data_IF_375314401236
#
_entry.id   IF_375314401236
#
_cell.length_a   1.000
_cell.length_b   1.000
_cell.length_c   1.000
_cell.angle_alpha   90.00
_cell.angle_beta   90.00
_cell.angle_gamma   90.00
#
_symmetry.space_group_name_H-M   'P 1'
#
loop_
_entity.id
_entity.type
_entity.pdbx_description
1 polymer ?
#
# COMPACT_ATOMS: atom_id res chain seq x y z
N UNK A 1 -2.56 38.25 9.38
CA UNK A 1 -1.69 37.29 8.81
C UNK A 1 0.33 37.65 8.93
N UNK A 2 -0.10 39.00 10.13
CA UNK A 2 1.50 39.38 10.27
C UNK A 2 1.70 39.54 11.68
N UNK A 3 1.80 39.07 12.87
CA UNK A 3 1.74 39.45 14.05
C UNK A 3 1.99 38.72 14.96
N UNK A 4 3.03 37.49 14.48
CA UNK A 4 3.42 36.61 15.92
C UNK A 4 5.20 36.09 15.47
N UNK A 5 5.90 37.37 14.74
CA UNK A 5 7.54 37.25 14.30
C UNK A 5 8.35 38.69 15.09
N UNK A 6 8.13 39.20 16.18
CA UNK A 6 8.73 39.84 16.78
C UNK A 6 9.01 39.40 18.01
N UNK A 7 10.61 39.52 18.40
CA UNK A 7 11.16 39.00 19.20
C UNK A 7 11.72 37.59 19.51
N UNK A 8 12.41 37.53 18.34
CA UNK A 8 13.95 36.36 19.35
C UNK A 8 14.61 36.81 18.70
N UNK A 9 15.41 37.75 19.38
CA UNK A 9 17.01 37.77 19.62
C UNK A 9 17.51 36.72 20.42
N UNK A 10 18.11 35.59 20.50
CA UNK A 10 18.41 34.82 21.35
C UNK A 10 19.95 34.95 21.78
N UNK A 11 19.99 35.83 23.19
CA UNK A 11 20.78 36.35 23.92
C UNK A 11 21.86 35.26 24.76
N UNK A 12 21.21 33.91 24.59
CA UNK A 12 21.94 33.21 24.75
C UNK A 12 21.47 31.77 24.57
N UNK A 13 22.40 30.66 24.21
CA UNK A 13 21.94 29.31 24.05
C UNK A 13 21.53 28.75 25.29
N UNK A 14 21.47 29.23 25.99
CA UNK A 14 20.23 28.49 27.11
C UNK A 14 18.84 28.86 27.10
N UNK A 15 18.86 30.22 26.94
CA UNK A 15 17.33 30.68 26.65
C UNK A 15 16.83 29.34 24.89
N UNK A 16 17.61 29.42 24.80
CA UNK A 16 17.55 28.10 23.27
C UNK A 16 16.99 27.11 23.84
N UNK A 17 18.03 26.53 24.52
CA UNK A 17 17.83 25.42 25.24
C UNK A 17 16.09 25.44 26.22
N UNK A 18 16.33 26.30 27.01
CA UNK A 18 14.82 26.17 28.00
C UNK A 18 13.47 26.16 27.03
N UNK A 19 13.56 27.40 25.86
CA UNK A 19 12.59 27.30 25.18
C UNK A 19 12.27 25.91 24.88
N UNK A 20 13.35 25.51 23.83
CA UNK A 20 13.06 24.21 23.23
C UNK A 20 12.63 22.73 24.69
N UNK A 21 13.36 22.90 25.47
CA UNK A 21 12.80 22.18 26.78
C UNK A 21 11.20 22.28 27.49
N UNK A 22 10.79 23.50 26.87
CA UNK A 22 9.89 23.71 27.61
C UNK A 22 9.04 23.17 26.43
N UNK A 23 9.00 23.39 25.47
CA UNK A 23 7.66 22.44 24.30
C UNK A 23 8.03 20.88 24.49
N UNK A 24 9.11 20.33 24.81
CA UNK A 24 9.58 19.18 25.19
C UNK A 24 8.78 18.76 26.31
N UNK A 25 8.97 19.34 27.68
CA UNK A 25 7.63 19.19 28.76
C UNK A 25 6.30 19.33 28.54
N UNK A 26 6.03 20.10 27.21
CA UNK A 26 4.58 19.95 26.80
C UNK A 26 4.48 18.79 26.06
N UNK A 27 5.19 17.95 26.02
CA UNK A 27 4.86 16.96 24.81
C UNK A 27 4.47 15.70 25.57
N UNK A 28 3.46 15.74 25.54
CA UNK A 28 2.49 14.80 26.08
C UNK A 28 2.64 13.28 25.67
N UNK A 29 3.21 12.77 26.16
CA UNK A 29 3.98 10.69 25.94
C UNK A 29 2.62 10.44 25.37
N UNK A 30 1.50 10.83 25.98
CA UNK A 30 0.21 9.74 25.64
C UNK A 30 0.04 10.74 23.92
N UNK A 31 -0.01 11.67 23.40
CA UNK A 31 -0.11 11.92 22.24
C UNK A 31 0.66 11.47 21.22
N UNK A 32 2.63 11.27 21.60
CA UNK A 32 3.47 10.34 21.17
C UNK A 32 2.27 8.94 21.04
N UNK A 33 2.25 8.20 21.74
CA UNK A 33 2.08 6.75 21.90
C UNK A 33 0.58 6.59 20.61
N UNK A 34 -0.39 8.14 20.52
CA UNK A 34 -1.50 7.83 19.79
C UNK A 34 -0.47 7.82 18.63
N UNK A 35 0.42 8.98 17.84
CA UNK A 35 1.08 8.96 17.09
C UNK A 35 1.58 7.45 16.71
N UNK A 36 2.25 6.80 17.66
CA UNK A 36 3.08 5.50 17.31
C UNK A 36 2.11 4.59 16.60
N UNK A 37 0.64 4.85 17.88
CA UNK A 37 -0.16 3.23 17.40
C UNK A 37 -0.78 3.49 15.78
N UNK A 38 -0.92 5.06 15.71
CA UNK A 38 -1.57 5.23 14.51
C UNK A 38 -0.20 4.80 13.09
N UNK A 39 0.73 5.28 13.68
CA UNK A 39 1.68 4.96 12.50
C UNK A 39 2.34 3.32 12.22
N UNK A 40 1.75 2.43 13.79
CA UNK A 40 2.32 1.33 13.13
C UNK A 40 1.49 0.65 11.78
N UNK A 41 0.53 0.84 11.57
CA UNK A 41 -0.22 0.50 10.03
C UNK A 41 0.90 0.63 8.95
N UNK A 42 1.05 1.81 8.89
CA UNK A 42 2.46 2.59 7.59
C UNK A 42 3.59 1.78 8.03
N UNK A 43 4.03 1.67 9.09
CA UNK A 43 5.22 0.69 9.59
C UNK A 43 5.20 -0.62 9.26
N UNK A 44 4.19 -1.49 9.41
CA UNK A 44 3.84 -2.66 9.35
C UNK A 44 3.99 -2.69 7.51
N UNK A 45 3.23 -1.86 6.92
CA UNK A 45 3.01 -1.68 5.41
C UNK A 45 4.21 -1.47 4.69
N UNK A 46 5.25 -0.71 5.06
CA UNK A 46 6.43 -0.28 4.67
C UNK A 46 7.71 -1.18 5.12
N UNK A 47 7.08 -2.12 6.08
CA UNK A 47 8.03 -3.01 6.21
C UNK A 47 7.94 -4.34 6.11
N UNK A 48 6.45 -4.95 5.22
CA UNK A 48 6.63 -6.36 4.81
C UNK A 48 7.62 -6.83 3.81
N UNK A 49 7.40 -5.92 2.78
CA UNK A 49 8.56 -6.22 1.87
C UNK A 49 9.59 -6.26 1.56
N UNK A 50 10.09 -5.58 2.77
CA UNK A 50 11.73 -5.66 2.58
C UNK A 50 11.83 -6.55 4.06
N UNK A 51 11.58 -7.26 4.41
CA UNK A 51 11.24 -8.17 5.40
C UNK A 51 11.28 -9.79 4.84
N UNK A 52 10.12 -9.91 3.77
CA UNK A 52 10.45 -10.97 3.25
C UNK A 52 11.81 -11.05 2.28
N UNK A 53 11.89 -9.61 1.58
CA UNK A 53 13.57 -9.94 0.47
C UNK A 53 14.25 -10.05 2.10
N UNK A 54 14.59 -9.84 2.95
CA UNK A 54 15.48 -9.85 3.67
C UNK A 54 15.45 -11.36 4.02
N UNK A 55 14.44 -12.17 3.60
CA UNK A 55 14.31 -13.48 4.50
C UNK A 55 14.57 -14.23 3.31
N UNK A 56 14.65 -13.90 1.71
CA UNK A 56 14.94 -14.42 0.42
C UNK A 56 16.38 -14.87 0.58
N UNK A 57 17.05 -13.70 0.98
CA UNK A 57 18.57 -13.43 0.74
C UNK A 57 19.11 -14.28 2.13
N UNK A 58 18.47 -14.15 2.45
CA UNK A 58 19.22 -15.34 4.03
C UNK A 58 18.89 -16.58 3.34
N UNK A 59 18.32 -17.35 2.88
CA UNK A 59 18.07 -18.44 2.28
C UNK A 59 18.77 -18.53 0.75
N UNK A 60 18.87 -17.92 0.27
CA UNK A 60 19.79 -18.16 -0.99
C UNK A 60 21.46 -17.97 -0.62
N UNK A 61 21.92 -17.51 0.58
CA UNK A 61 22.94 -17.08 1.21
C UNK A 61 23.81 -18.43 2.51
N UNK A 62 22.16 -19.33 2.49
CA UNK A 62 22.88 -20.63 2.92
C UNK A 62 22.15 -21.80 2.45
N UNK A 63 21.35 -21.76 1.29
CA UNK A 63 21.04 -23.31 0.67
C UNK A 63 21.83 -23.09 -0.29
N UNK A 64 22.11 -22.09 -0.81
CA UNK A 64 22.70 -22.22 -2.73
C UNK A 64 24.32 -22.06 -3.00
N UNK A 65 25.05 -23.19 -3.39
CA UNK A 65 25.87 -23.72 -3.29
C UNK A 65 26.85 -22.77 -4.69
N UNK A 66 26.18 -22.82 -5.68
CA UNK A 66 27.04 -22.24 -6.93
C UNK A 66 26.80 -20.71 -6.84
N UNK A 67 27.90 -20.11 -7.18
CA UNK A 67 27.91 -18.54 -7.37
C UNK A 67 26.82 -17.86 -8.58
N UNK A 68 26.78 -18.43 -9.55
CA UNK A 68 26.07 -18.25 -10.62
C UNK A 68 24.61 -18.29 -10.02
N UNK A 69 23.64 -19.35 -9.46
CA UNK A 69 22.78 -19.50 -8.82
C UNK A 69 22.11 -18.56 -7.86
N UNK A 70 23.35 -18.12 -7.03
CA UNK A 70 22.98 -17.21 -6.46
C UNK A 70 22.59 -15.43 -7.27
N UNK A 71 23.38 -15.55 -7.77
CA UNK A 71 23.45 -14.20 -8.73
C UNK A 71 22.17 -14.02 -9.77
N UNK A 72 21.89 -15.05 -10.08
CA UNK A 72 20.22 -15.42 -10.86
C UNK A 72 19.12 -15.06 -9.69
N UNK A 73 19.31 -15.32 -8.59
CA UNK A 73 18.14 -15.45 -7.92
C UNK A 73 18.08 -14.32 -7.27
N UNK A 74 19.26 -13.34 -6.91
CA UNK A 74 19.35 -12.05 -6.79
C UNK A 74 18.92 -11.14 -7.89
N UNK A 75 19.39 -11.30 -8.77
CA UNK A 75 19.38 -10.08 -10.09
C UNK A 75 17.25 -10.11 -10.57
N UNK A 76 17.11 -11.89 -10.32
CA UNK A 76 15.58 -11.92 -10.46
C UNK A 76 14.24 -11.57 -10.04
N UNK A 77 15.21 -11.29 -8.43
CA UNK A 77 14.54 -10.18 -7.52
C UNK A 77 14.48 -8.97 -7.46
N UNK A 78 15.42 -8.62 -7.71
CA UNK A 78 15.60 -6.76 -8.16
C UNK A 78 15.03 -6.89 -9.21
N UNK A 79 14.75 -7.25 -10.41
CA UNK A 79 14.35 -7.37 -11.16
C UNK A 79 12.51 -7.31 -11.37
N UNK A 80 12.26 -8.15 -10.86
CA UNK A 80 10.79 -8.31 -10.55
C UNK A 80 10.78 -6.97 -9.70
N UNK A 81 11.39 -6.27 -8.56
CA UNK A 81 10.58 -5.85 -7.70
C UNK A 81 10.74 -4.76 -8.47
N UNK A 82 11.87 -3.83 -9.34
CA UNK A 82 11.78 -2.92 -10.42
C UNK A 82 10.95 -2.80 -11.18
N UNK A 83 10.26 -3.90 -11.36
CA UNK A 83 9.37 -4.31 -12.48
C UNK A 83 7.83 -3.47 -11.90
N UNK A 84 7.31 -4.31 -11.00
CA UNK A 84 6.56 -4.16 -10.18
C UNK A 84 6.37 -2.53 -9.59
N UNK A 85 7.04 -1.71 -9.22
CA UNK A 85 7.30 -0.83 -9.07
C UNK A 85 6.82 0.15 -10.54
N UNK A 86 7.72 -0.26 -11.27
CA UNK A 86 7.54 0.86 -12.78
C UNK A 86 6.31 0.64 -13.10
N UNK A 87 5.65 -0.69 -13.36
CA UNK A 87 4.32 -0.87 -14.17
C UNK A 87 3.07 -0.34 -12.67
N UNK A 88 3.46 -0.99 -11.14
CA UNK A 88 2.65 -0.53 -10.43
C UNK A 88 2.47 1.08 -9.92
N UNK A 89 2.97 1.86 -10.26
CA UNK A 89 3.33 3.26 -9.76
C UNK A 89 1.99 4.30 -10.55
N UNK A 90 1.50 3.89 -11.10
CA UNK A 90 0.02 4.47 -11.63
C UNK A 90 -0.88 3.81 -10.96
N UNK A 91 -1.13 2.83 -9.93
CA UNK A 91 -1.90 2.17 -8.89
C UNK A 91 -1.34 2.99 -7.90
N UNK A 92 -0.26 2.64 -6.97
CA UNK A 92 0.14 3.74 -5.97
C UNK A 92 0.01 5.42 -5.90
N UNK A 93 0.32 5.93 -7.23
CA UNK A 93 -0.34 7.56 -7.15
C UNK A 93 -1.79 7.80 -7.13
N UNK A 94 -2.57 6.98 -7.64
CA UNK A 94 -3.98 6.82 -7.54
C UNK A 94 -4.70 6.65 -6.61
N UNK A 95 -4.33 5.97 -5.82
CA UNK A 95 -4.73 4.88 -4.45
C UNK A 95 -4.40 6.15 -3.38
N UNK A 96 -2.70 6.47 -3.36
CA UNK A 96 -2.55 8.07 -2.25
C UNK A 96 -3.47 9.12 -2.65
N UNK A 97 -3.64 9.13 -3.96
CA UNK A 97 -4.27 10.29 -4.10
C UNK A 97 -5.62 10.38 -3.59
N UNK A 98 -6.66 9.38 -3.83
CA UNK A 98 -7.56 9.11 -3.55
C UNK A 98 -8.02 8.80 -1.69
N UNK A 99 -6.93 8.14 -1.06
CA UNK A 99 -6.86 8.35 0.02
C UNK A 99 -7.65 9.29 0.83
N UNK A 100 -6.46 10.66 0.47
CA UNK A 100 -6.86 11.92 1.20
C UNK A 100 -8.73 12.31 1.47
N UNK A 101 -9.13 12.19 -0.29
CA UNK A 101 -10.27 12.60 -0.46
C UNK A 101 -11.34 11.70 0.37
N UNK A 102 -11.17 10.17 -0.12
CA UNK A 102 -12.15 9.24 0.70
C UNK A 102 -12.24 9.62 2.36
N UNK A 103 -10.74 9.81 2.76
CA UNK A 103 -10.65 10.18 4.05
C UNK A 103 -11.44 10.94 4.78
N UNK A 104 -11.36 12.12 4.14
CA UNK A 104 -12.08 13.78 4.33
C UNK A 104 -13.49 13.07 4.65
N UNK A 105 -14.04 12.58 3.58
CA UNK A 105 -15.61 12.38 3.77
C UNK A 105 -15.76 11.09 4.32
N UNK A 106 -15.27 10.23 4.74
CA UNK A 106 -15.41 8.93 5.80
C UNK A 106 -15.83 9.75 7.22
N UNK A 107 -14.70 10.52 7.60
CA UNK A 107 -14.27 11.09 8.90
C UNK A 107 -15.59 12.13 9.05
N UNK A 108 -15.99 12.65 7.84
CA UNK A 108 -17.10 13.97 7.77
C UNK A 108 -18.43 13.13 8.27
N UNK A 109 -18.63 11.36 7.90
CA UNK A 109 -19.73 10.80 7.49
C UNK A 109 -20.80 11.05 6.80
N UNK A 110 -20.12 11.55 5.35
CA UNK A 110 -20.58 11.53 4.30
C UNK A 110 -20.73 10.27 3.62
N UNK A 111 -21.68 9.08 4.04
CA UNK A 111 -21.08 7.67 3.46
C UNK A 111 -21.78 7.78 1.61
N UNK A 112 -23.10 8.23 1.06
CA UNK A 112 -23.37 8.67 -0.42
C UNK A 112 -22.31 8.70 -0.67
N UNK A 113 -21.31 9.59 -0.60
CA UNK A 113 -19.97 10.24 -1.76
C UNK A 113 -18.93 10.01 -1.03
N UNK A 114 -18.53 9.08 -0.12
CA UNK A 114 -17.60 8.00 0.31
C UNK A 114 -17.79 6.91 -0.64
N UNK A 115 -19.19 6.26 -0.73
CA UNK A 115 -19.53 4.93 -1.47
C UNK A 115 -19.07 5.74 -3.27
N UNK A 116 -19.08 6.56 -3.75
CA UNK A 116 -19.10 7.13 -4.90
C UNK A 116 -17.92 7.01 -5.28
N UNK A 117 -16.78 7.81 -4.35
CA UNK A 117 -15.38 8.15 -4.52
C UNK A 117 -14.72 6.66 -4.19
N UNK A 118 -15.17 5.76 -3.96
CA UNK A 118 -14.50 4.23 -3.41
C UNK A 118 -14.74 3.54 -4.80
N UNK A 119 -16.07 3.33 -5.36
CA UNK A 119 -16.59 2.72 -6.35
C UNK A 119 -15.79 3.44 -7.47
N UNK A 120 -16.01 4.83 -8.11
CA UNK A 120 -14.92 5.47 -8.82
C UNK A 120 -13.45 5.38 -9.27
N UNK A 121 -12.84 5.30 -7.50
CA UNK A 121 -11.59 5.59 -7.66
C UNK A 121 -11.21 4.24 -8.30
N UNK A 122 -11.84 2.84 -7.77
CA UNK A 122 -11.68 1.63 -7.52
C UNK A 122 -11.68 1.06 -9.21
N UNK A 123 -12.73 1.96 -10.09
CA UNK A 123 -12.98 1.24 -11.75
C UNK A 123 -11.49 2.45 -12.03
N UNK A 124 -11.25 3.47 -11.66
CA UNK A 124 -10.20 4.32 -12.49
C UNK A 124 -9.03 3.88 -12.27
N UNK A 125 -8.77 3.10 -10.72
CA UNK A 125 -7.34 2.41 -10.54
C UNK A 125 -7.23 1.40 -11.53
N UNK A 126 -8.56 0.54 -11.82
CA UNK A 126 -8.25 -0.75 -12.63
C UNK A 126 -8.46 -0.77 -14.04
N UNK A 127 -8.55 0.35 -14.79
CA UNK A 127 -8.68 1.28 -15.90
C UNK A 127 -7.57 1.57 -16.54
N UNK A 128 -6.72 2.40 -15.69
CA UNK A 128 -5.36 3.16 -15.63
C UNK A 128 -4.03 1.84 -15.63
N UNK A 129 -4.30 1.24 -14.85
CA UNK A 129 -3.23 -0.15 -14.47
C UNK A 129 -3.97 -1.29 -15.71
N UNK A 130 -4.87 -1.40 -16.27
CA UNK A 130 -4.91 -2.03 -17.77
C UNK A 130 -4.45 -1.28 -18.51
N UNK A 131 -4.48 -0.23 -19.03
CA UNK A 131 -3.52 0.56 -19.50
C UNK A 131 -2.17 0.64 -19.94
N UNK A 132 -1.71 0.26 -18.64
CA UNK A 132 -0.04 0.39 -18.46
C UNK A 132 0.15 -1.14 -18.47
N UNK A 133 -0.56 -2.27 -18.29
CA UNK A 133 -0.45 -3.37 -18.34
C UNK A 133 -0.35 -3.96 -20.04
N UNK A 134 -1.39 -3.25 -21.00
CA UNK A 134 -1.21 -3.12 -22.26
C UNK A 134 0.15 -2.54 -22.86
N UNK A 135 0.88 -1.29 -22.18
CA UNK A 135 2.13 -0.81 -22.66
C UNK A 135 2.75 -1.77 -22.37
N UNK A 136 3.08 -2.54 -20.82
CA UNK A 136 3.71 -3.64 -20.96
C UNK A 136 3.84 -4.69 -21.54
N UNK A 137 2.62 -4.87 -21.95
CA UNK A 137 2.84 -6.20 -23.12
C UNK A 137 3.65 -6.03 -24.33
N UNK A 138 2.95 -4.34 -25.26
CA UNK A 138 4.08 -4.37 -26.29
C UNK A 138 5.36 -3.79 -26.19
N UNK A 139 5.48 -2.97 -24.89
CA UNK A 139 6.70 -2.90 -24.39
C UNK A 139 7.99 -3.20 -23.73
N UNK A 140 7.71 -3.69 -23.05
CA UNK A 140 8.23 -5.04 -22.24
C UNK A 140 9.52 -5.57 -22.58
N UNK A 141 10.20 -5.57 -23.47
CA UNK A 141 10.82 -6.59 -23.92
C UNK A 141 12.46 -5.22 -24.25
N UNK A 142 11.45 -4.28 -24.78
CA UNK A 142 12.48 -2.69 -24.88
C UNK A 142 12.75 -2.43 -23.30
N UNK A 143 11.90 -2.29 -22.57
CA UNK A 143 12.56 -1.79 -21.05
C UNK A 143 13.21 -2.80 -20.44
N UNK A 144 13.07 -3.96 -20.51
CA UNK A 144 14.18 -5.17 -19.87
C UNK A 144 16.01 -4.64 -20.66
N UNK A 145 15.54 -4.17 -21.77
CA UNK A 145 17.31 -4.10 -22.38
C UNK A 145 17.44 -2.75 -22.43
N UNK A 146 16.79 -2.11 -21.38
CA UNK A 146 17.02 -0.72 -20.58
C UNK A 146 17.68 -0.87 -19.80
N UNK A 147 17.43 -1.56 -19.10
CA UNK A 147 17.66 -1.68 -17.61
C UNK A 147 18.81 -2.93 -17.61
N UNK A 148 19.53 -3.70 -18.98
CA UNK A 148 20.48 -4.11 -19.23
C UNK A 148 22.03 -3.34 -19.40
N UNK A 149 22.82 -2.98 -19.20
CA UNK A 149 24.07 -2.41 -20.13
C UNK A 149 24.67 -3.00 -21.03
N UNK A 150 25.14 -1.92 -21.73
CA UNK A 150 25.61 -2.81 -22.99
C UNK A 150 26.86 -3.24 -22.95
N UNK A 151 27.34 -3.41 -21.92
CA UNK A 151 28.99 -3.40 -21.91
C UNK A 151 29.49 -4.41 -21.41
N UNK A 152 28.63 -5.43 -21.27
CA UNK A 152 28.50 -6.86 -20.65
C UNK A 152 27.97 -8.20 -21.40
N UNK A 153 28.59 -7.70 -23.15
CA UNK A 153 27.76 -8.87 -23.49
C UNK A 153 27.31 -9.97 -23.43
N UNK A 154 28.98 -11.01 -22.62
CA UNK A 154 28.51 -12.36 -22.43
C UNK A 154 27.41 -12.44 -20.94
N UNK A 155 27.57 -11.94 -20.47
CA UNK A 155 26.72 -11.63 -19.25
C UNK A 155 24.74 -11.19 -19.77
N UNK A 156 25.17 -10.61 -20.87
CA UNK A 156 24.04 -9.58 -21.44
C UNK A 156 22.84 -11.28 -21.43
N UNK A 157 23.13 -12.29 -22.48
CA UNK A 157 22.54 -13.42 -22.77
C UNK A 157 21.84 -14.19 -21.11
N UNK A 158 22.56 -14.12 -20.76
CA UNK A 158 22.53 -14.66 -19.19
C UNK A 158 20.84 -13.88 -18.71
N UNK A 159 21.38 -12.68 -18.38
CA UNK A 159 20.62 -11.39 -17.85
C UNK A 159 19.02 -11.42 -18.72
N UNK A 160 18.99 -11.61 -20.19
CA UNK A 160 18.28 -11.94 -21.04
C UNK A 160 17.27 -13.28 -20.14
N UNK A 161 18.44 -14.03 -20.57
CA UNK A 161 17.47 -15.41 -20.40
C UNK A 161 16.83 -15.48 -19.03
N UNK A 162 17.46 -15.16 -18.08
CA UNK A 162 16.63 -15.51 -17.28
C UNK A 162 15.91 -14.60 -16.48
N UNK A 163 16.44 -12.76 -16.80
CA UNK A 163 15.15 -11.91 -16.76
C UNK A 163 13.50 -11.81 -17.39
N UNK A 164 14.13 -12.29 -18.26
CA UNK A 164 12.44 -12.25 -19.51
C UNK A 164 11.28 -13.25 -18.21
N UNK A 165 11.75 -14.39 -18.07
CA UNK A 165 11.08 -14.90 -16.91
C UNK A 165 10.39 -14.28 -15.48
N UNK A 166 11.15 -14.17 -15.06
CA UNK A 166 11.11 -12.88 -13.70
C UNK A 166 10.24 -11.60 -14.77
N UNK A 167 10.29 -10.86 -15.49
CA UNK A 167 9.49 -10.12 -15.97
C UNK A 167 7.99 -10.23 -16.75
N UNK A 168 8.09 -11.59 -17.39
CA UNK A 168 6.71 -12.27 -17.66
C UNK A 168 5.54 -12.09 -16.83
N UNK A 169 5.74 -12.11 -15.67
CA UNK A 169 4.59 -12.02 -14.64
C UNK A 169 4.64 -10.96 -13.61
N UNK A 170 5.49 -10.13 -13.33
CA UNK A 170 5.74 -9.32 -12.49
C UNK A 170 4.60 -7.72 -13.06
N UNK A 171 4.77 -7.96 -14.23
CA UNK A 171 3.57 -6.28 -14.77
C UNK A 171 2.44 -7.05 -14.39
N UNK A 172 1.68 -7.99 -14.29
CA UNK A 172 0.30 -8.60 -14.12
C UNK A 172 -0.57 -8.36 -12.81
N UNK A 173 0.93 -8.48 -11.82
CA UNK A 173 0.27 -8.62 -10.39
C UNK A 173 -0.07 -6.80 -9.62
N UNK A 174 0.04 -5.97 -10.63
CA UNK A 174 0.19 -4.46 -9.70
C UNK A 174 -1.48 -4.61 -9.69
N UNK A 175 -2.30 -5.25 -10.65
CA UNK A 175 -3.58 -5.11 -10.99
C UNK A 175 -4.10 -5.63 -9.77
N UNK A 176 -3.54 -6.97 -9.25
CA UNK A 176 -4.18 -7.79 -8.00
C UNK A 176 -4.09 -7.04 -7.17
N UNK A 177 -3.18 -6.04 -6.93
CA UNK A 177 -2.42 -5.50 -5.45
C UNK A 177 -3.46 -4.25 -5.38
N UNK A 178 -3.89 -3.74 -6.28
CA UNK A 178 -5.03 -2.59 -6.69
C UNK A 178 -6.05 -2.53 -5.15
N UNK A 179 -6.82 -3.78 -5.17
CA UNK A 179 -7.86 -3.90 -4.34
C UNK A 179 -7.11 -4.19 -2.44
N UNK A 180 -6.27 -4.97 -2.65
CA UNK A 180 -5.29 -4.59 -1.45
C UNK A 180 -4.87 -3.28 -0.57
N UNK A 181 -4.38 -2.74 -1.71
CA UNK A 181 -3.97 -0.99 -1.81
C UNK A 181 -4.95 -0.19 -1.36
N UNK A 182 -6.33 -0.35 -1.67
CA UNK A 182 -7.31 0.31 -1.46
C UNK A 182 -7.94 0.03 -0.12
N UNK A 183 -7.99 -1.55 0.55
CA UNK A 183 -8.25 -2.23 1.88
C UNK A 183 -7.77 -1.21 2.85
N UNK A 184 -6.34 -1.64 2.54
CA UNK A 184 -5.39 -0.90 3.85
C UNK A 184 -5.63 0.54 3.85
N UNK A 185 -5.95 1.36 2.65
CA UNK A 185 -5.94 2.98 2.81
C UNK A 185 -7.48 2.92 3.92
N UNK A 186 -8.27 2.54 3.77
CA UNK A 186 -9.65 2.39 4.29
C UNK A 186 -9.77 1.86 5.93
N UNK A 187 -8.91 1.13 5.98
CA UNK A 187 -8.97 0.38 7.43
C UNK A 187 -7.68 1.27 8.48
N UNK A 188 -6.67 2.23 7.36
CA UNK A 188 -5.93 3.34 7.82
C UNK A 188 -6.60 4.31 8.21
N UNK A 189 -7.50 4.80 7.72
CA UNK A 189 -8.53 5.85 7.59
C UNK A 189 -9.94 5.98 8.48
N UNK A 190 -9.89 4.27 9.25
CA UNK A 190 -11.00 4.33 10.33
C UNK A 190 -10.24 3.89 11.36
N UNK A 191 -8.70 4.15 11.65
CA UNK A 191 -8.61 4.06 12.85
C UNK A 191 -8.28 2.48 13.09
N UNK A 192 -8.73 1.29 12.19
CA UNK A 192 -8.77 0.04 12.34
C UNK A 192 -7.31 -0.80 12.08
N UNK A 193 -5.89 -0.33 13.20
CA UNK A 193 -5.09 -0.91 12.77
C UNK A 193 -4.71 -2.38 13.03
N UNK A 194 -5.41 -2.42 13.77
CA UNK A 194 -5.58 -4.15 13.84
C UNK A 194 -5.75 -4.79 12.28
N UNK A 195 -7.06 -4.58 12.02
CA UNK A 195 -7.33 -5.10 10.71
C UNK A 195 -6.12 -4.60 9.31
N UNK A 196 -5.77 -3.92 9.56
CA UNK A 196 -5.02 -3.30 8.91
C UNK A 196 -3.51 -3.85 9.06
N UNK A 197 -2.94 -4.27 10.29
CA UNK A 197 -1.53 -5.05 10.52
C UNK A 197 -1.89 -6.44 10.21
N UNK A 198 -3.52 -7.16 10.29
CA UNK A 198 -3.26 -8.40 9.95
C UNK A 198 -3.57 -8.46 8.45
N UNK A 199 -3.46 -7.29 7.74
CA UNK A 199 -4.11 -7.31 5.96
C UNK A 199 -2.51 -7.23 5.51
N UNK A 200 -1.13 -6.52 6.10
CA UNK A 200 -0.25 -6.05 5.97
C UNK A 200 0.50 -7.71 6.20
N UNK A 201 0.75 -7.98 6.90
CA UNK A 201 1.11 -9.60 7.35
C UNK A 201 0.94 -10.98 6.85
N UNK A 202 -0.18 -10.66 6.15
CA UNK A 202 -0.84 -12.04 5.09
C UNK A 202 0.62 -12.16 3.80
N UNK A 203 0.99 -11.09 3.30
CA UNK A 203 1.96 -10.92 2.45
C UNK A 203 3.52 -11.73 2.65
N UNK A 204 3.62 -11.05 3.80
CA UNK A 204 5.36 -11.75 4.62
C UNK A 204 5.11 -13.68 5.18
N UNK A 205 4.05 -13.75 5.42
CA UNK A 205 3.51 -14.82 5.73
C UNK A 205 3.15 -15.78 4.71
N UNK A 206 2.90 -15.35 4.23
CA UNK A 206 2.71 -16.06 2.38
C UNK A 206 4.15 -16.78 2.43
N UNK A 207 4.89 -15.27 1.82
CA UNK A 207 6.36 -15.53 1.46
C UNK A 207 6.75 -16.40 1.97
N UNK A 208 7.12 -16.01 3.48
CA UNK A 208 8.14 -17.12 4.11
C UNK A 208 7.59 -18.65 4.21
N UNK A 209 6.15 -18.74 3.82
CA UNK A 209 6.24 -20.19 4.10
C UNK A 209 6.52 -20.69 2.52
N UNK A 210 5.54 -20.18 1.63
CA UNK A 210 6.07 -20.78 0.05
C UNK A 210 7.69 -20.76 -0.24
N UNK A 211 8.75 -19.75 0.62
CA UNK A 211 9.94 -19.91 0.71
C UNK A 211 10.45 -21.32 1.34
N UNK A 212 9.74 -21.89 3.02
CA UNK A 212 10.05 -22.75 3.39
C UNK A 212 10.13 -24.02 2.63
N UNK A 213 8.98 -23.74 2.35
CA UNK A 213 8.26 -25.03 1.24
C UNK A 213 8.91 -25.29 0.05
N UNK A 214 9.39 -24.05 -0.71
CA UNK A 214 10.33 -24.42 -2.04
C UNK A 214 11.75 -24.21 -1.58
N UNK A 215 12.13 -24.71 -0.42
CA UNK A 215 13.31 -24.85 0.26
C UNK A 215 13.38 -26.09 0.56
N UNK A 216 12.64 -26.53 0.89
CA UNK A 216 12.02 -28.24 1.32
C UNK A 216 12.37 -28.90 0.42
N UNK A 217 11.44 -28.62 -0.80
CA UNK A 217 11.16 -29.42 -1.75
C UNK A 217 12.42 -29.41 -3.27
N UNK A 218 12.66 -27.90 -3.76
CA UNK A 218 13.39 -28.08 -4.95
C UNK A 218 15.07 -27.39 -3.97
N UNK A 219 15.46 -26.97 -3.08
CA UNK A 219 16.89 -26.92 -2.79
C UNK A 219 17.22 -25.73 -3.22
N UNK A 220 18.16 -25.99 -3.93
CA UNK A 220 19.75 -24.57 -4.05
C UNK A 220 18.70 -24.41 -5.72
N UNK A 221 17.94 -25.24 -6.32
CA UNK A 221 16.97 -24.68 -7.61
C UNK A 221 15.86 -24.11 -7.02
N UNK A 222 15.69 -23.69 -6.03
CA UNK A 222 14.23 -22.96 -5.71
C UNK A 222 14.16 -21.25 -6.18
N UNK A 223 13.07 -21.08 -7.52
CA UNK A 223 13.24 -19.95 -8.02
C UNK A 223 12.37 -18.98 -7.20
N UNK A 224 13.27 -17.88 -6.32
CA UNK A 224 12.75 -16.60 -5.81
C UNK A 224 11.72 -15.88 -6.62
N UNK A 225 11.37 -16.18 -7.61
CA UNK A 225 10.09 -15.59 -8.27
C UNK A 225 8.69 -16.11 -7.27
N UNK A 226 8.83 -17.35 -7.60
CA UNK A 226 7.00 -17.66 -7.05
C UNK A 226 7.11 -17.27 -5.52
N UNK A 227 8.39 -17.16 -5.14
CA UNK A 227 8.34 -16.77 -3.50
C UNK A 227 7.27 -15.30 -3.31
N UNK A 228 7.60 -14.29 -4.52
CA UNK A 228 7.11 -12.84 -4.07
C UNK A 228 5.88 -13.17 -5.03
N UNK A 229 5.63 -13.46 -6.41
CA UNK A 229 4.41 -13.78 -6.89
C UNK A 229 3.30 -14.42 -6.18
N UNK A 230 3.53 -15.38 -5.70
CA UNK A 230 2.60 -15.90 -4.36
C UNK A 230 2.29 -15.24 -3.44
N UNK A 231 3.29 -14.53 -3.07
CA UNK A 231 2.95 -13.82 -1.87
C UNK A 231 1.93 -12.33 -1.90
N UNK A 232 2.43 -11.45 -3.46
CA UNK A 232 1.53 -11.31 -3.74
C UNK A 232 -0.31 -10.92 -4.60
N UNK A 233 -0.10 -12.20 -4.58
CA UNK A 233 -1.27 -13.08 -5.10
C UNK A 233 -2.39 -13.11 -4.27
N UNK A 234 -1.82 -13.66 -2.77
CA UNK A 234 -2.24 -14.03 -1.96
C UNK A 234 -2.85 -13.00 -1.23
N UNK A 235 -1.86 -11.70 -1.24
CA UNK A 235 -2.03 -10.68 -0.53
C UNK A 235 -3.03 -9.87 -1.44
N UNK A 236 -3.29 -9.77 -2.18
CA UNK A 236 -4.29 -9.19 -3.53
C UNK A 236 -5.48 -9.66 -3.27
N UNK A 237 -5.28 -11.24 -2.97
CA UNK A 237 -7.04 -12.09 -3.16
C UNK A 237 -7.42 -11.36 -1.62
N UNK A 238 -6.57 -11.95 -0.39
CA UNK A 238 -7.14 -11.11 0.54
C UNK A 238 -8.11 -9.91 0.55
N UNK A 239 -7.01 -9.07 -0.37
CA UNK A 239 -7.25 -7.69 0.32
C UNK A 239 -8.65 -7.41 -0.63
N UNK A 240 -8.75 -8.05 -1.77
CA UNK A 240 -10.05 -8.17 -2.94
C UNK A 240 -11.30 -8.66 -2.05
N UNK A 241 -11.23 -9.84 -1.07
CA UNK A 241 -12.32 -10.41 -0.05
C UNK A 241 -12.67 -9.32 1.05
N UNK A 242 -11.87 -8.86 1.60
CA UNK A 242 -11.89 -7.76 2.55
C UNK A 242 -12.33 -6.24 2.20
N UNK A 243 -11.88 -5.54 0.76
CA UNK A 243 -12.10 -4.72 0.40
C UNK A 243 -14.19 -4.95 -0.32
N UNK A 244 -14.36 -6.35 -0.87
CA UNK A 244 -15.64 -6.54 -1.15
C UNK A 244 -16.75 -6.16 0.19
N UNK A 245 -16.28 -6.77 1.36
CA UNK A 245 -16.97 -6.99 2.52
C UNK A 245 -17.08 -5.54 3.09
N UNK A 246 -16.16 -4.29 2.63
CA UNK A 246 -15.89 -3.07 3.02
C UNK A 246 -16.70 -2.28 2.29
N UNK A 247 -17.07 -2.35 1.50
CA UNK A 247 -17.87 -1.61 0.51
C UNK A 247 -19.14 -2.24 0.60
N UNK A 248 -19.63 -3.58 0.79
CA UNK A 248 -20.90 -3.42 1.25
C UNK A 248 -21.43 -2.84 2.67
N UNK A 249 -20.40 -2.77 3.28
CA UNK A 249 -20.66 -2.18 4.83
C UNK A 249 -21.06 -0.58 4.42
N UNK A 250 -19.92 0.17 3.79
CA UNK A 250 -20.14 1.64 3.34
C UNK A 250 -21.52 1.78 2.16
N UNK A 251 -21.61 0.69 1.54
CA UNK A 251 -22.77 0.78 0.88
C UNK A 251 -24.42 1.14 1.74
N UNK A 252 -24.50 0.14 2.85
CA UNK A 252 -25.24 -0.04 3.74
C UNK A 252 -25.48 1.49 4.54
N UNK A 253 -24.38 1.94 5.23
CA UNK A 253 -24.14 2.87 5.93
C UNK A 253 -24.97 4.19 4.83
N UNK A 254 -24.34 4.35 3.53
CA UNK A 254 -24.98 5.18 2.59
C UNK A 254 -26.79 5.43 2.42
N UNK A 255 -26.88 3.79 2.41
CA UNK A 255 -28.45 3.98 2.53
C UNK A 255 -29.41 4.39 3.68
N UNK A 256 -28.87 4.20 4.99
CA UNK A 256 -29.55 4.74 6.18
C UNK A 256 -29.22 6.18 6.28
N UNK A 257 -28.04 6.98 5.60
CA UNK A 257 -27.91 8.20 5.49
C UNK A 257 -29.00 8.75 4.24
N UNK A 258 -29.28 7.83 3.03
CA UNK A 258 -30.36 8.86 2.24
C UNK A 258 -31.62 8.47 3.05
N UNK A 259 -31.75 7.47 3.95
CA UNK A 259 -33.17 7.13 3.94
C UNK A 259 -33.06 8.39 4.99
N UNK A 260 -32.62 8.82 6.10
CA UNK A 260 -32.41 10.31 7.34
C UNK A 260 -32.48 11.54 6.11
N UNK A 261 -32.18 11.73 5.31
CA UNK A 261 -31.99 13.06 4.23
C UNK A 261 -33.19 12.90 3.47
N UNK A 262 -33.96 11.49 2.90
CA UNK A 262 -35.56 12.06 2.84
C UNK A 262 -36.46 11.70 3.52
N UNK A 263 -36.06 11.49 5.12
CA UNK A 263 -37.30 11.84 5.91
C UNK A 263 -37.01 13.20 6.34
N UNK A 264 -35.83 13.72 6.31
CA UNK A 264 -35.45 15.28 6.91
C UNK A 264 -36.06 16.38 5.89
N UNK A 265 -35.81 15.43 4.76
CA UNK A 265 -36.92 16.84 3.32
C UNK A 265 -38.13 16.54 3.67
N UNK A 266 -38.63 15.55 3.66
CA UNK A 266 -40.21 15.52 3.92
C UNK A 266 -40.78 15.98 5.03
N UNK A 267 -39.84 15.78 6.69
CA UNK A 267 -39.89 17.04 7.28
C UNK A 267 -40.06 18.65 6.57
N UNK A 268 -39.47 19.02 6.46
CA UNK A 268 -39.08 20.19 5.99
C UNK A 268 -39.93 20.44 4.92
N UNK A 269 -40.59 19.62 3.87
CA UNK A 269 -41.61 20.27 3.22
C UNK A 269 -42.79 20.10 4.38
N UNK A 270 -43.39 19.09 5.18
CA UNK A 270 -44.30 19.12 6.33
C UNK A 270 -44.21 20.68 7.21
N UNK A 271 -43.45 21.26 7.46
CA UNK A 271 -43.16 22.63 7.84
C UNK A 271 -43.05 21.65 9.83
N UNK A 272 -42.42 20.49 9.41
CA UNK A 272 -42.16 20.49 11.04
C UNK A 272 -40.99 20.01 11.47
N UNK A 273 -39.82 20.86 10.86
CA UNK A 273 -37.90 20.95 10.67
C UNK A 273 -37.71 20.90 12.28
N UNK A 274 -38.90 22.00 13.01
CA UNK A 274 -38.23 21.89 14.39
C UNK A 274 -38.64 20.83 15.52
N UNK A 275 -38.95 19.35 14.94
CA UNK A 275 -39.22 17.99 15.30
C UNK A 275 -37.44 17.34 15.48
N UNK A 276 -37.13 17.25 14.17
CA UNK A 276 -35.66 17.12 13.92
C UNK A 276 -34.55 17.86 15.38
N UNK A 277 -34.93 18.64 15.65
CA UNK A 277 -33.59 19.00 16.63
C UNK A 277 -33.55 18.22 18.24
N UNK A 278 -34.80 17.61 18.24
CA UNK A 278 -35.14 17.01 19.68
C UNK A 278 -34.57 15.36 19.78
N UNK A 279 -34.04 14.71 18.47
CA UNK A 279 -33.82 13.43 18.47
C UNK A 279 -32.24 13.36 17.93
N UNK A 280 -31.62 14.28 17.67
CA UNK A 280 -29.55 14.19 17.82
C UNK A 280 -29.38 14.16 19.09
#
# INVERSE_FOLDING_TARGET
LLGHYQDFKPSSIQGVLKAKFKYLKSFQIKQLGQVLLLSLPKISQFGSQPLLVFCCNIVVSTTFTEASDIMVARVGLLYYFLSFNLFGFVMMTYIYSSEAELGLNLLQKKYIRSKELLLKGLIWALVLQGIVLILALVTGSMIVQFFMPDSQATDKSFFILYGSNYLIYSFYLPIVMIPYHYCQAVYAIEANWKMNILLNLVHPVIGILTLITTQFTVGDRADLFWIEFYADLFAGISGTILLVRKIFEVMQLAKIELKRLKKKKKLEEEGRAEELEKQD
#
